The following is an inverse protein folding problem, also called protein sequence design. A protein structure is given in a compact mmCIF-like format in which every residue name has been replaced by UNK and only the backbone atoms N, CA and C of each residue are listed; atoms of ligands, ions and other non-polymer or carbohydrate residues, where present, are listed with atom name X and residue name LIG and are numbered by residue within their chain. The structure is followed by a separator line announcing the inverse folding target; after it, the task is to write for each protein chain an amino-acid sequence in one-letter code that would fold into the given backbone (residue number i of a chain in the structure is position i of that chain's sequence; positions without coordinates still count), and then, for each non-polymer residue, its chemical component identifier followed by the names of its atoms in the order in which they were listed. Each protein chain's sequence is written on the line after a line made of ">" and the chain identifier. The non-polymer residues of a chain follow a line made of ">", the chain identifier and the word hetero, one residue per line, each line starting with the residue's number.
data_IF_453379602109
#
_entry.id   IF_453379602109
#
_cell.length_a   1.000
_cell.length_b   1.000
_cell.length_c   1.000
_cell.angle_alpha   90.00
_cell.angle_beta   90.00
_cell.angle_gamma   90.00
#
_symmetry.space_group_name_H-M   'P 1'
#
loop_
_entity.id
_entity.type
_entity.pdbx_description
1 polymer ?
#
# COMPACT_ATOMS: atom_id res chain seq x y z
N UNK A 1 25.33 8.78 6.80
CA UNK A 1 24.12 7.98 7.21
C UNK A 1 22.88 8.39 6.53
N UNK A 2 22.67 7.19 5.53
CA UNK A 2 21.38 7.73 4.68
C UNK A 2 19.88 7.74 5.44
N UNK A 3 18.98 8.44 5.10
CA UNK A 3 18.35 9.31 6.03
C UNK A 3 17.15 8.58 6.27
N UNK A 4 16.30 8.17 7.20
CA UNK A 4 15.48 7.32 7.18
C UNK A 4 14.43 7.04 6.70
N UNK A 5 13.82 5.96 5.94
CA UNK A 5 12.33 5.93 5.08
C UNK A 5 11.62 6.84 4.76
N UNK A 6 11.40 7.11 6.27
CA UNK A 6 10.07 7.99 6.66
C UNK A 6 10.41 9.51 6.22
N UNK A 7 11.53 10.09 6.93
CA UNK A 7 12.25 11.54 6.43
C UNK A 7 12.02 11.62 4.73
N UNK A 8 12.61 10.79 3.86
CA UNK A 8 12.49 11.05 2.62
C UNK A 8 11.00 11.35 2.45
N UNK A 9 9.96 10.94 2.71
CA UNK A 9 8.60 10.74 1.88
C UNK A 9 7.64 11.99 2.71
N UNK A 10 8.25 12.39 3.75
CA UNK A 10 7.93 13.91 4.59
C UNK A 10 8.52 15.04 3.74
N UNK A 11 9.85 14.96 3.13
CA UNK A 11 10.63 15.85 2.55
C UNK A 11 9.73 16.41 0.99
N UNK A 12 9.91 14.61 0.68
CA UNK A 12 9.20 14.72 -0.75
C UNK A 12 7.93 15.65 -1.17
N UNK A 13 6.54 14.90 0.14
CA UNK A 13 5.35 15.84 0.45
C UNK A 13 5.36 17.25 0.26
N UNK A 14 6.41 17.80 1.14
CA UNK A 14 6.11 18.92 1.47
C UNK A 14 6.50 19.98 0.39
N UNK A 15 8.12 19.32 -0.55
CA UNK A 15 8.81 20.47 -1.29
C UNK A 15 7.58 20.25 -2.19
N UNK A 16 6.85 19.21 -2.80
CA UNK A 16 5.74 19.35 -3.70
C UNK A 16 4.54 19.75 -3.61
N UNK A 17 4.32 20.48 -2.12
CA UNK A 17 2.97 20.74 -2.00
C UNK A 17 2.00 19.98 -1.49
N UNK A 18 2.15 18.71 -1.40
CA UNK A 18 1.14 17.59 -1.90
C UNK A 18 -0.65 17.26 -0.70
N UNK A 19 -1.25 16.98 -1.26
CA UNK A 19 -2.51 17.58 -0.15
C UNK A 19 -3.12 15.89 -0.03
N UNK A 20 -3.07 15.12 -1.26
CA UNK A 20 -3.60 13.99 -0.89
C UNK A 20 -2.08 12.70 -1.06
N UNK A 21 -2.33 11.35 -0.43
CA UNK A 21 -1.65 10.74 -0.51
C UNK A 21 -2.55 9.52 -1.44
N UNK A 22 -2.09 8.87 -2.67
CA UNK A 22 -2.57 7.78 -2.98
C UNK A 22 -1.90 6.49 -2.19
N UNK A 23 -2.20 5.83 -1.07
CA UNK A 23 -1.77 4.65 -0.28
C UNK A 23 -2.19 3.47 -1.18
N UNK A 24 -1.20 2.50 -2.19
CA UNK A 24 -1.68 1.98 -3.45
C UNK A 24 -1.00 0.57 -2.53
N UNK A 25 -1.48 -0.90 -3.13
CA UNK A 25 -0.89 -1.90 -3.14
C UNK A 25 -1.52 -3.19 -4.47
N UNK A 26 -0.79 -3.66 -5.03
CA UNK A 26 -1.06 -4.46 -6.26
C UNK A 26 -2.13 -5.93 -5.62
N UNK A 27 -3.46 -6.26 -6.60
CA UNK A 27 -4.00 -7.20 -5.91
C UNK A 27 -3.25 -8.28 -7.32
N UNK A 28 -3.79 -9.36 -6.97
CA UNK A 28 -3.54 -10.22 -8.04
C UNK A 28 -4.13 -10.04 -9.53
N UNK A 29 -4.98 -9.44 -9.78
CA UNK A 29 -4.97 -9.14 -10.93
C UNK A 29 -4.29 -7.78 -11.98
N UNK A 30 -3.33 -6.98 -10.71
CA UNK A 30 -2.51 -5.85 -11.50
C UNK A 30 -3.35 -4.85 -10.84
N UNK A 31 -4.48 -4.82 -10.06
CA UNK A 31 -5.10 -3.21 -10.35
C UNK A 31 -4.38 -3.15 -9.23
N UNK A 32 -4.59 -1.30 -8.70
CA UNK A 32 -4.02 -0.89 -7.93
C UNK A 32 -5.38 -1.08 -6.67
N UNK A 33 -5.02 -0.95 -5.45
CA UNK A 33 -6.33 -0.97 -4.37
C UNK A 33 -5.70 -0.42 -2.99
N UNK A 34 -6.43 0.32 -2.74
CA UNK A 34 -6.06 1.29 -1.41
C UNK A 34 -6.86 1.98 -1.21
N UNK A 35 -5.83 3.20 -0.32
CA UNK A 35 -6.77 4.20 0.53
C UNK A 35 -6.17 5.97 -0.53
N UNK A 36 -6.93 6.95 -0.26
CA UNK A 36 -6.50 7.99 -0.57
C UNK A 36 -6.61 8.52 0.71
N UNK A 37 -5.60 8.83 1.37
CA UNK A 37 -5.73 9.87 2.99
C UNK A 37 -4.93 11.58 2.41
N UNK A 38 -5.62 12.03 3.15
CA UNK A 38 -4.95 13.57 3.01
C UNK A 38 -3.80 13.40 3.94
N UNK A 39 -2.45 14.59 3.21
CA UNK A 39 -1.41 14.25 3.81
C UNK A 39 -1.05 14.46 5.37
N UNK A 40 -1.90 14.81 5.66
CA UNK A 40 -1.53 14.98 7.23
C UNK A 40 -2.32 13.84 8.48
N UNK A 41 -3.00 13.58 8.03
CA UNK A 41 -3.21 11.73 7.90
C UNK A 41 -2.35 11.05 7.91
N UNK A 42 -1.91 11.03 6.25
CA UNK A 42 -1.36 10.32 6.18
C UNK A 42 0.17 10.00 7.03
N UNK A 43 0.96 11.28 7.09
CA UNK A 43 1.89 11.13 8.21
C UNK A 43 1.49 11.16 9.17
N UNK A 44 0.25 11.26 10.20
CA UNK A 44 0.60 10.75 11.38
C UNK A 44 0.09 9.65 11.84
N UNK A 45 -0.58 8.80 10.50
CA UNK A 45 -1.41 7.33 10.90
C UNK A 45 0.15 6.28 10.63
N UNK A 46 1.06 6.76 9.82
CA UNK A 46 2.40 6.29 9.52
C UNK A 46 1.63 4.50 8.72
N UNK A 47 0.47 3.95 9.21
CA UNK A 47 0.00 2.60 8.54
C UNK A 47 -1.03 2.74 7.59
N UNK A 48 -1.03 1.71 7.19
CA UNK A 48 -2.80 1.75 6.45
C UNK A 48 -3.13 0.88 6.94
N UNK A 49 -4.63 0.27 7.04
CA UNK A 49 -4.96 -0.79 7.07
C UNK A 49 -5.94 -1.72 6.00
N UNK A 50 -6.11 -2.67 5.56
CA UNK A 50 -6.66 -3.37 4.39
C UNK A 50 -6.82 -4.61 4.75
N UNK A 51 -8.51 -5.21 4.52
CA UNK A 51 -8.75 -6.84 4.40
C UNK A 51 -8.16 -7.88 3.48
N UNK A 52 -7.45 -8.63 3.78
CA UNK A 52 -6.67 -9.24 2.64
C UNK A 52 -7.93 -9.68 1.47
N UNK A 53 -8.90 -9.96 1.68
CA UNK A 53 -9.80 -10.34 0.68
C UNK A 53 -9.69 -9.72 -0.42
N UNK A 54 -9.12 -7.65 -0.11
CA UNK A 54 -8.93 -6.64 -1.25
C UNK A 54 -7.82 -7.27 -2.61
N UNK A 55 -7.09 -8.45 -2.13
CA UNK A 55 -6.22 -8.87 -3.07
C UNK A 55 -6.69 -9.75 -3.76
N UNK A 56 -7.89 -10.46 -3.71
CA UNK A 56 -8.62 -11.66 -4.59
C UNK A 56 -9.27 -11.30 -5.36
N UNK A 57 -10.04 -9.67 -5.10
CA UNK A 57 -10.74 -8.83 -6.27
C UNK A 57 -10.59 -9.24 -7.55
N UNK A 58 -11.54 -9.49 -8.33
CA UNK A 58 -11.94 -10.31 -9.65
C UNK A 58 -11.89 -8.55 -10.41
N UNK A 59 -10.97 -8.37 -11.60
CA UNK A 59 -11.23 -7.51 -12.24
C UNK A 59 -12.75 -6.57 -12.55
N UNK A 60 -13.34 -6.77 -11.98
CA UNK A 60 -15.00 -6.35 -12.25
C UNK A 60 -15.33 -6.29 -10.78
N UNK A 61 -14.66 -6.04 -10.30
CA UNK A 61 -14.61 -5.72 -8.82
C UNK A 61 -15.34 -6.61 -7.89
N UNK A 62 -16.18 -7.78 -7.84
CA UNK A 62 -16.47 -8.79 -7.47
C UNK A 62 -15.60 -9.72 -6.27
N UNK A 63 -16.19 -10.25 -5.40
CA UNK A 63 -15.33 -11.24 -4.56
C UNK A 63 -15.59 -12.70 -4.35
N UNK A 64 -14.41 -13.29 -5.15
CA UNK A 64 -14.63 -14.46 -4.92
C UNK A 64 -14.72 -15.35 -3.61
N UNK A 65 -15.42 -16.56 -3.47
CA UNK A 65 -15.18 -17.49 -2.35
C UNK A 65 -13.71 -17.34 -2.40
N UNK A 66 -13.22 -16.41 -1.07
CA UNK A 66 -11.93 -16.59 -1.11
C UNK A 66 -11.60 -16.62 0.60
N UNK A 67 -12.47 -17.21 1.22
CA UNK A 67 -12.54 -17.83 2.99
C UNK A 67 -11.10 -18.96 2.90
N UNK A 68 -10.98 -20.09 2.18
CA UNK A 68 -10.19 -20.73 1.93
C UNK A 68 -8.65 -19.93 2.01
N UNK A 69 -8.24 -19.02 1.40
CA UNK A 69 -7.18 -17.70 1.40
C UNK A 69 -7.03 -16.47 2.32
N UNK A 70 -8.22 -16.41 3.45
CA UNK A 70 -8.40 -15.20 3.98
C UNK A 70 -8.87 -15.31 5.16
N UNK A 71 -9.22 -16.32 5.42
CA UNK A 71 -9.75 -17.09 6.88
C UNK A 71 -10.76 -16.47 6.71
N UNK A 72 -11.97 -17.13 7.93
CA UNK A 72 -13.50 -16.90 8.19
C UNK A 72 -13.75 -15.30 8.43
N UNK A 73 -12.93 -14.77 8.89
CA UNK A 73 -12.46 -13.18 9.92
C UNK A 73 -11.91 -12.36 9.06
N UNK A 74 -11.70 -12.87 7.71
CA UNK A 74 -11.14 -11.51 7.00
C UNK A 74 -9.95 -10.31 7.73
N UNK A 75 -9.03 -10.76 8.39
CA UNK A 75 -8.16 -9.89 9.23
C UNK A 75 -7.53 -8.41 8.15
N UNK A 76 -7.54 -7.97 8.63
CA UNK A 76 -6.53 -6.56 7.86
C UNK A 76 -5.32 -7.02 8.30
N UNK A 77 -4.63 -6.20 6.72
CA UNK A 77 -3.10 -6.28 6.74
C UNK A 77 -3.02 -4.99 7.17
N UNK A 78 -1.33 -5.52 8.09
CA UNK A 78 -0.67 -4.23 8.23
C UNK A 78 0.10 -3.64 6.87
N UNK A 79 -0.15 -2.24 6.20
CA UNK A 79 0.53 -1.80 5.06
C UNK A 79 1.33 -0.93 5.26
N UNK A 80 2.64 -1.13 5.03
CA UNK A 80 3.69 0.12 5.14
C UNK A 80 4.35 0.61 4.00
N UNK A 81 3.96 1.51 3.68
CA UNK A 81 5.16 2.58 2.75
C UNK A 81 6.14 2.42 2.48
N UNK A 82 6.51 1.76 1.13
CA UNK A 82 8.20 1.83 0.53
C UNK A 82 8.34 3.10 0.26
N UNK A 83 8.95 3.93 1.30
CA UNK A 83 10.17 5.05 0.35
C UNK A 83 10.25 5.46 -0.34
N UNK A 84 11.19 4.59 -1.32
CA UNK A 84 11.78 4.97 -2.63
C UNK A 84 10.72 4.70 -3.90
N UNK A 85 9.33 4.13 -3.56
CA UNK A 85 8.10 4.76 -4.63
C UNK A 85 7.22 5.53 -4.33
N UNK A 86 7.80 6.49 -4.12
CA UNK A 86 6.68 8.10 -3.74
C UNK A 86 7.29 8.72 -4.78
N UNK A 87 5.94 8.90 -6.05
CA UNK A 87 5.75 9.51 -6.68
C UNK A 87 4.79 10.57 -7.43
N UNK A 88 4.84 11.98 -8.10
CA UNK A 88 3.44 12.59 -8.03
C UNK A 88 2.88 11.57 -9.30
N UNK A 89 1.66 11.85 -9.11
CA UNK A 89 0.25 11.61 -10.16
C UNK A 89 -0.12 12.73 -11.00
N UNK A 90 0.71 12.31 -12.18
CA UNK A 90 1.16 14.05 -13.12
C UNK A 90 -0.38 14.71 -13.65
N UNK A 91 -1.29 13.84 -13.93
CA UNK A 91 -2.95 14.16 -14.21
C UNK A 91 -3.53 14.83 -13.40
N UNK A 92 -3.44 14.25 -12.42
CA UNK A 92 -4.18 14.81 -11.25
C UNK A 92 -4.44 16.41 -11.10
N UNK A 93 -5.59 17.07 -11.08
CA UNK A 93 -5.96 18.51 -11.23
C UNK A 93 -5.01 18.88 -9.79
N UNK A 94 -5.35 18.35 -8.62
CA UNK A 94 -4.39 18.86 -7.17
C UNK A 94 -2.94 18.15 -6.89
N UNK A 95 -2.31 18.51 -6.59
CA UNK A 95 -1.13 18.11 -5.91
C UNK A 95 -1.15 16.57 -4.96
N UNK A 96 -1.02 15.50 -5.72
CA UNK A 96 -1.22 14.39 -5.66
C UNK A 96 0.47 12.95 -5.50
N UNK A 97 0.59 12.89 -4.73
CA UNK A 97 1.13 12.02 -4.32
C UNK A 97 0.59 10.51 -4.13
N UNK A 98 1.37 9.16 -5.10
CA UNK A 98 1.18 7.99 -5.01
C UNK A 98 2.31 7.28 -4.18
N UNK A 99 1.83 6.31 -3.75
CA UNK A 99 3.01 5.81 -2.54
C UNK A 99 2.62 4.36 -2.70
N UNK A 100 3.58 3.50 -3.40
CA UNK A 100 3.31 1.90 -3.17
C UNK A 100 3.60 1.31 -1.50
N UNK A 101 2.75 0.15 -1.13
CA UNK A 101 2.77 -0.26 0.59
C UNK A 101 3.18 -1.99 0.50
N UNK A 102 3.64 -1.94 0.99
CA UNK A 102 4.46 -3.39 1.57
C UNK A 102 3.52 -4.16 2.17
N UNK A 103 2.97 -5.21 2.48
CA UNK A 103 1.83 -5.81 3.29
C UNK A 103 2.36 -6.93 3.87
N UNK A 104 2.57 -6.99 5.45
CA UNK A 104 2.24 -7.56 6.38
C UNK A 104 1.30 -7.89 7.86
N UNK A 105 1.69 -9.19 7.64
CA UNK A 105 0.71 -9.66 9.08
C UNK A 105 0.73 -8.86 10.19
N UNK A 106 0.15 -9.51 11.01
CA UNK A 106 0.21 -8.78 12.67
C UNK A 106 1.68 -9.23 13.07
N UNK A 107 1.73 -10.38 13.05
CA UNK A 107 3.15 -11.37 13.59
C UNK A 107 4.59 -10.08 12.96
N UNK A 108 4.13 -9.46 12.06
CA UNK A 108 5.24 -8.47 11.12
C UNK A 108 5.61 -9.81 10.02
N UNK A 109 5.21 -11.04 10.01
CA UNK A 109 5.55 -11.24 8.45
C UNK A 109 4.77 -11.09 7.45
N UNK A 110 5.34 -11.66 5.63
CA UNK A 110 4.59 -10.54 4.37
C UNK A 110 3.39 -11.55 4.46
N UNK A 111 2.71 -10.98 3.77
CA UNK A 111 1.29 -11.84 3.58
C UNK A 111 1.25 -12.06 2.27
N UNK A 112 1.76 -13.51 2.29
CA UNK A 112 1.91 -14.27 0.69
C UNK A 112 1.24 -14.30 0.36
N UNK A 113 0.08 -13.59 0.00
CA UNK A 113 -1.13 -13.65 -1.17
C UNK A 113 -0.84 -12.25 -2.11
N UNK A 114 -0.17 -11.43 -1.50
CA UNK A 114 0.63 -9.98 -1.86
C UNK A 114 1.70 -10.03 -3.20
N UNK A 115 1.08 -9.20 -4.29
CA UNK A 115 2.50 -9.98 -4.96
C UNK A 115 3.53 -9.22 -5.37
N UNK A 116 3.66 -8.15 -3.75
CA UNK A 116 4.97 -7.45 -4.00
C UNK A 116 5.74 -8.85 -2.89
N UNK A 117 4.85 -9.34 -2.25
CA UNK A 117 5.49 -9.77 -1.00
C UNK A 117 6.18 -11.42 -1.92
N UNK A 118 5.40 -12.24 -2.80
CA UNK A 118 6.06 -13.11 -3.73
C UNK A 118 6.79 -12.78 -4.31
N UNK A 119 7.08 -11.82 -5.02
CA UNK A 119 8.67 -10.88 -5.48
C UNK A 119 9.69 -10.89 -4.72
N UNK A 120 9.62 -9.93 -3.73
CA UNK A 120 10.45 -10.16 -2.58
C UNK A 120 10.99 -11.29 -2.18
N UNK A 121 10.11 -12.58 -1.53
CA UNK A 121 10.37 -14.03 -1.66
C UNK A 121 11.49 -14.49 -3.07
N UNK A 122 10.93 -14.66 -3.91
CA UNK A 122 11.44 -14.75 -5.50
C UNK A 122 12.84 -14.44 -5.39
N UNK A 123 13.06 -12.72 -5.10
CA UNK A 123 14.43 -11.81 -5.17
C UNK A 123 15.07 -12.01 -4.22
N UNK A 124 14.85 -12.93 -3.19
CA UNK A 124 15.57 -12.38 -2.21
C UNK A 124 15.97 -11.61 -1.63
N UNK A 125 14.59 -10.38 -1.49
CA UNK A 125 14.76 -9.07 -1.31
C UNK A 125 14.10 -8.52 0.04
#
# INVERSE_FOLDING_TARGET
>A
MSPAPTDTITDFLTTHRIHEVECVIPDMTGIARGKILPKDLYLSAGEMRLPKSVLLNTVNGQQPDNGPYVGETDPDMVCLPDASTVRLVPWAAEPVAVVIHDCYEDDGSLVQLAPRSVLRHVMSL
#
